data_IF_071917651493
#
_entry.id   IF_071917651493
#
_cell.length_a   1.000
_cell.length_b   1.000
_cell.length_c   1.000
_cell.angle_alpha   90.00
_cell.angle_beta   90.00
_cell.angle_gamma   90.00
#
_symmetry.space_group_name_H-M   'P 1'
#
loop_
_entity.id
_entity.type
_entity.pdbx_description
1 polymer ?
#
# COMPACT_ATOMS: atom_id res chain seq x y z
N UNK A 1 13.84 46.83 22.87
CA UNK A 1 12.96 46.02 21.64
C UNK A 1 13.83 44.68 21.36
N UNK A 2 14.16 43.71 21.42
CA UNK A 2 14.74 42.62 21.45
C UNK A 2 14.67 41.21 22.00
N UNK A 3 14.09 41.35 23.10
CA UNK A 3 13.54 40.53 23.67
C UNK A 3 12.53 39.48 23.44
N UNK A 4 11.48 39.83 22.61
CA UNK A 4 9.86 39.40 22.92
C UNK A 4 10.20 38.60 21.19
N UNK A 5 11.06 38.66 20.76
CA UNK A 5 11.14 37.63 19.48
C UNK A 5 11.71 35.91 19.42
N UNK A 6 12.55 35.88 20.55
CA UNK A 6 13.20 34.46 21.08
C UNK A 6 12.30 33.88 21.24
N UNK A 7 10.92 34.11 21.98
CA UNK A 7 9.86 33.04 22.25
C UNK A 7 8.97 32.58 21.68
N UNK A 8 8.48 33.48 20.41
CA UNK A 8 7.87 33.06 19.48
C UNK A 8 8.59 31.59 18.49
N UNK A 9 9.90 31.92 18.63
CA UNK A 9 10.37 30.85 18.26
C UNK A 9 10.80 29.33 18.29
N UNK A 10 10.69 29.06 19.45
CA UNK A 10 10.63 28.43 20.03
C UNK A 10 9.43 27.29 20.32
N UNK A 11 8.34 27.91 20.29
CA UNK A 11 7.04 27.54 20.30
C UNK A 11 6.46 26.66 18.88
N UNK A 12 7.10 27.52 18.03
CA UNK A 12 6.67 26.66 16.61
C UNK A 12 7.71 25.23 16.35
N UNK A 13 8.86 24.76 17.25
CA UNK A 13 9.25 23.54 16.97
C UNK A 13 9.16 22.46 17.71
N UNK A 14 7.96 22.86 18.67
CA UNK A 14 7.27 21.61 19.68
C UNK A 14 6.30 21.38 19.07
N UNK A 15 5.33 22.08 17.92
CA UNK A 15 4.45 21.31 17.25
C UNK A 15 4.15 20.36 16.01
N UNK A 16 6.18 19.83 15.94
CA UNK A 16 6.71 18.52 14.75
C UNK A 16 6.66 17.00 15.86
N UNK A 17 6.54 17.06 16.41
CA UNK A 17 6.47 16.05 16.92
C UNK A 17 5.28 14.87 17.85
N UNK A 18 4.44 14.99 17.18
CA UNK A 18 2.63 14.40 17.71
C UNK A 18 2.33 13.94 16.67
N UNK A 19 2.46 13.11 15.42
CA UNK A 19 2.33 12.45 14.89
C UNK A 19 3.24 10.92 13.96
N UNK A 20 3.62 10.68 14.99
CA UNK A 20 3.98 8.91 15.31
C UNK A 20 2.87 8.23 16.23
N UNK A 21 1.29 8.20 14.72
CA UNK A 21 0.61 7.23 15.55
C UNK A 21 1.21 5.81 16.06
N UNK A 22 1.46 5.18 16.34
CA UNK A 22 1.28 3.81 16.72
C UNK A 22 0.64 2.93 16.12
N UNK A 23 1.12 2.54 14.99
CA UNK A 23 0.22 1.31 14.01
C UNK A 23 0.03 0.29 15.19
N UNK A 24 -1.31 0.27 15.82
CA UNK A 24 -1.85 -0.94 16.43
C UNK A 24 -2.48 -1.74 15.69
N UNK A 25 -1.92 -2.71 15.11
CA UNK A 25 -2.22 -3.58 14.52
C UNK A 25 -3.17 -4.51 15.33
N UNK A 26 -4.32 -4.80 15.35
CA UNK A 26 -5.14 -5.65 15.96
C UNK A 26 -4.74 -6.58 15.85
N UNK A 27 -4.63 -7.52 17.29
CA UNK A 27 -4.64 -8.70 17.17
C UNK A 27 -5.56 -9.75 16.52
N UNK A 28 -5.49 -10.66 15.53
CA UNK A 28 -6.58 -11.27 15.22
C UNK A 28 -6.89 -10.65 13.22
N UNK A 29 -6.36 -9.73 13.04
CA UNK A 29 -6.71 -8.99 11.89
C UNK A 29 -6.98 -10.09 10.55
N UNK A 30 -8.19 -10.53 10.31
CA UNK A 30 -8.06 -11.17 9.03
C UNK A 30 -9.28 -10.95 8.25
N UNK A 31 -8.56 -10.62 7.28
CA UNK A 31 -9.38 -9.99 5.81
C UNK A 31 -9.51 -10.67 4.99
N UNK A 32 -9.90 -11.43 4.12
CA UNK A 32 -10.55 -12.12 2.87
C UNK A 32 -11.23 -11.23 1.60
N UNK A 33 -10.46 -10.98 0.25
CA UNK A 33 -11.12 -10.06 -0.63
C UNK A 33 -11.27 -11.28 -1.76
N UNK A 34 -12.02 -10.91 -2.87
CA UNK A 34 -12.29 -11.53 -4.15
C UNK A 34 -12.37 -9.87 -4.79
N UNK A 35 -11.28 -9.70 -5.50
CA UNK A 35 -10.83 -8.59 -6.25
C UNK A 35 -11.27 -8.78 -8.22
N UNK A 36 -11.76 -7.68 -8.84
CA UNK A 36 -11.73 -7.87 -9.92
C UNK A 36 -10.83 -6.56 -10.80
N UNK A 37 -10.09 -6.56 -11.34
CA UNK A 37 -9.47 -5.73 -12.15
C UNK A 37 -10.02 -4.89 -13.07
N UNK A 38 -10.09 -3.05 -12.69
CA UNK A 38 -10.78 -2.21 -13.40
C UNK A 38 -9.89 -1.67 -14.08
N UNK A 39 -8.65 -1.20 -14.19
CA UNK A 39 -7.48 -1.21 -15.32
C UNK A 39 -6.03 -1.06 -14.38
N UNK A 40 -4.82 -0.69 -15.27
CA UNK A 40 -4.11 -0.89 -15.67
C UNK A 40 -3.56 0.65 -15.66
N UNK A 41 -2.80 1.12 -15.05
CA UNK A 41 -1.38 2.51 -15.09
C UNK A 41 -0.23 1.91 -15.51
N UNK A 42 0.39 2.18 -16.61
CA UNK A 42 1.52 1.38 -17.02
C UNK A 42 2.60 2.65 -17.54
N UNK A 43 3.91 3.03 -16.67
CA UNK A 43 5.10 4.08 -17.08
C UNK A 43 6.18 2.63 -17.45
N UNK A 44 6.81 3.14 -18.47
CA UNK A 44 8.01 2.12 -18.85
C UNK A 44 8.63 3.17 -19.83
N UNK A 45 9.51 2.62 -20.96
CA UNK A 45 9.91 3.39 -22.06
C UNK A 45 9.35 3.63 -23.00
N UNK A 46 7.82 3.00 -23.01
CA UNK A 46 6.97 2.78 -24.32
C UNK A 46 6.05 3.79 -23.95
N UNK A 47 5.65 3.68 -22.84
CA UNK A 47 4.19 3.77 -22.09
C UNK A 47 4.80 5.56 -20.97
N UNK A 48 4.02 6.41 -21.44
CA UNK A 48 4.05 7.93 -20.05
C UNK A 48 2.45 7.67 -19.27
N UNK A 49 2.46 6.62 -18.29
CA UNK A 49 1.61 6.67 -17.75
C UNK A 49 -0.12 5.98 -18.25
N UNK A 50 0.23 5.38 -19.44
CA UNK A 50 -0.74 5.08 -20.56
C UNK A 50 -1.79 4.27 -19.46
N UNK A 51 -3.33 4.22 -19.41
CA UNK A 51 -4.27 3.42 -18.92
C UNK A 51 -4.61 2.21 -19.85
N UNK A 52 -5.03 0.76 -19.46
CA UNK A 52 -5.53 -0.33 -20.42
C UNK A 52 -6.60 -0.17 -19.18
N UNK A 53 -7.63 -0.77 -20.30
CA UNK A 53 -8.76 -1.55 -19.39
C UNK A 53 -8.69 -2.94 -18.75
N UNK A 54 -9.61 -3.33 -17.93
CA UNK A 54 -9.02 -4.43 -17.64
C UNK A 54 -9.79 -5.89 -18.98
N UNK A 55 -10.41 -5.25 -20.07
CA UNK A 55 -11.20 -5.85 -21.21
C UNK A 55 -9.71 -6.17 -22.05
N UNK A 56 -8.87 -4.76 -21.92
CA UNK A 56 -7.88 -5.08 -23.30
C UNK A 56 -6.80 -6.00 -22.48
N UNK A 57 -6.57 -6.55 -21.43
CA UNK A 57 -5.70 -7.27 -20.61
C UNK A 57 -6.26 -8.50 -20.71
N UNK A 58 -5.49 -9.12 -20.76
CA UNK A 58 -5.32 -10.65 -20.62
C UNK A 58 -4.84 -10.75 -18.78
N UNK A 59 -5.10 -9.66 -17.76
CA UNK A 59 -4.67 -10.06 -16.52
C UNK A 59 -5.81 -10.92 -15.61
N UNK A 60 -5.36 -11.42 -14.70
CA UNK A 60 -6.83 -12.30 -13.63
C UNK A 60 -6.94 -11.70 -12.94
N UNK A 61 -7.75 -11.97 -12.79
CA UNK A 61 -8.61 -10.81 -11.48
C UNK A 61 -7.94 -11.69 -9.93
N UNK A 62 -8.25 -11.11 -8.69
CA UNK A 62 -7.54 -12.09 -7.81
C UNK A 62 -8.47 -12.63 -6.83
N UNK A 63 -9.07 -14.03 -6.83
CA UNK A 63 -9.76 -14.88 -6.76
C UNK A 63 -9.34 -15.49 -5.41
N UNK A 64 -8.67 -14.79 -4.48
CA UNK A 64 -8.38 -14.84 -3.01
C UNK A 64 -6.65 -14.10 -2.75
N UNK A 65 -7.43 -12.69 -2.11
CA UNK A 65 -6.96 -12.13 -1.48
C UNK A 65 -6.54 -12.04 0.13
N UNK A 66 -5.83 -11.84 0.67
CA UNK A 66 -5.99 -12.04 2.29
C UNK A 66 -4.66 -10.79 2.84
N UNK A 67 -5.31 -10.77 3.89
CA UNK A 67 -4.54 -9.80 5.27
C UNK A 67 -4.56 -10.49 6.10
N UNK A 68 -4.02 -10.62 7.28
CA UNK A 68 -3.52 -11.20 8.19
C UNK A 68 -2.55 -10.88 9.18
N UNK A 69 -3.15 -10.54 10.58
CA UNK A 69 -1.82 -10.47 11.18
C UNK A 69 -2.30 -12.06 12.92
N UNK A 70 -1.27 -13.23 12.46
CA UNK A 70 -0.59 -13.61 13.54
C UNK A 70 -0.08 -13.37 14.43
N UNK A 71 0.52 -12.14 14.90
CA UNK A 71 1.65 -12.01 15.96
C UNK A 71 0.88 -10.17 15.91
N UNK A 72 1.37 -9.80 17.41
CA UNK A 72 1.16 -8.00 17.59
C UNK A 72 2.23 -7.62 16.25
N UNK A 73 1.57 -6.41 15.77
CA UNK A 73 2.83 -5.42 15.04
C UNK A 73 3.08 -6.48 13.93
N UNK A 74 2.23 -7.99 13.28
CA UNK A 74 3.04 -8.48 12.16
C UNK A 74 1.74 -8.32 11.48
N UNK A 75 1.91 -8.06 10.12
CA UNK A 75 0.84 -8.35 8.69
C UNK A 75 1.33 -9.10 7.44
N UNK A 76 0.78 -9.77 7.56
CA UNK A 76 0.86 -10.92 6.09
C UNK A 76 -0.34 -10.65 5.19
N UNK A 77 0.34 -10.71 3.68
CA UNK A 77 -0.05 -10.75 2.96
C UNK A 77 -0.52 -11.74 1.73
N UNK A 78 -1.27 -12.31 1.46
CA UNK A 78 -1.59 -13.54 0.47
C UNK A 78 -2.20 -13.05 -0.64
N UNK A 79 -1.68 -13.55 -2.09
CA UNK A 79 -2.64 -13.26 -3.01
C UNK A 79 -2.46 -12.66 -3.85
N UNK A 80 -1.91 -11.27 -3.50
CA UNK A 80 -1.75 -10.22 -4.16
C UNK A 80 -0.44 -10.22 -5.02
N UNK A 81 0.51 -10.75 -4.57
CA UNK A 81 2.03 -11.14 -5.65
C UNK A 81 2.75 -11.81 -4.69
N UNK A 82 3.93 -12.79 -5.55
CA UNK A 82 4.59 -13.11 -4.90
C UNK A 82 5.86 -12.69 -3.99
N UNK A 83 6.24 -11.74 -4.58
CA UNK A 83 7.15 -10.75 -3.92
C UNK A 83 6.32 -10.48 -2.00
N UNK A 84 5.18 -10.16 -2.19
CA UNK A 84 4.47 -9.88 -0.58
C UNK A 84 4.59 -11.51 -0.25
N UNK A 85 4.03 -11.99 -0.66
CA UNK A 85 3.74 -13.63 0.23
C UNK A 85 4.94 -13.73 0.81
N UNK A 86 6.19 -13.78 0.08
CA UNK A 86 7.71 -14.36 0.34
C UNK A 86 8.68 -13.14 1.40
N UNK A 87 7.89 -12.02 1.75
CA UNK A 87 8.85 -10.55 2.12
C UNK A 87 8.66 -10.63 3.76
N UNK A 88 9.53 -10.85 4.09
CA UNK A 88 9.35 -10.76 5.69
C UNK A 88 9.20 -9.22 6.21
N UNK A 89 10.09 -8.36 5.57
CA UNK A 89 10.30 -7.18 5.69
C UNK A 89 9.43 -5.89 4.96
N UNK A 90 8.37 -6.37 5.40
CA UNK A 90 6.80 -5.42 4.76
C UNK A 90 7.05 -4.33 5.92
N UNK A 91 6.92 -3.44 5.50
CA UNK A 91 6.50 -1.91 6.16
C UNK A 91 4.96 -1.56 6.56
N UNK A 92 4.39 -1.72 7.14
CA UNK A 92 2.35 -1.44 7.68
C UNK A 92 2.81 0.00 8.01
N UNK A 93 2.44 0.63 6.87
CA UNK A 93 1.88 2.19 7.00
C UNK A 93 0.76 2.85 7.78
N UNK A 94 -0.23 2.01 7.45
CA UNK A 94 -1.96 2.25 8.13
C UNK A 94 -2.69 0.92 8.18
N UNK A 95 -2.97 0.55 9.30
CA UNK A 95 -3.92 -0.05 9.22
C UNK A 95 -5.02 0.39 10.63
N UNK A 96 -6.35 0.84 10.02
CA UNK A 96 -7.49 1.21 10.49
C UNK A 96 -8.54 0.50 10.45
N UNK A 97 -9.34 1.00 10.68
CA UNK A 97 -10.89 0.77 10.06
C UNK A 97 -11.73 0.98 8.77
N UNK A 98 -11.16 1.90 8.40
CA UNK A 98 -10.85 2.77 6.83
C UNK A 98 -10.30 1.78 5.88
N UNK A 99 -9.04 2.13 5.90
CA UNK A 99 -7.91 1.61 5.16
C UNK A 99 -6.92 0.81 5.90
N UNK A 100 -6.07 0.08 5.08
CA UNK A 100 -4.97 -0.80 5.03
C UNK A 100 -3.60 -0.47 4.17
N UNK A 101 -2.52 0.08 4.28
CA UNK A 101 -1.65 0.60 3.98
C UNK A 101 -0.08 -0.29 4.01
N UNK A 102 0.44 -0.81 2.99
CA UNK A 102 1.60 -1.51 3.78
C UNK A 102 2.06 -1.24 2.00
N UNK A 103 3.86 -1.58 2.53
CA UNK A 103 4.74 -1.39 1.72
C UNK A 103 6.25 -2.27 1.67
N UNK A 104 6.89 -2.66 0.75
CA UNK A 104 7.95 -3.48 1.03
C UNK A 104 8.74 -3.41 -0.29
N UNK A 105 9.95 -3.38 0.18
CA UNK A 105 11.06 -3.48 -0.90
C UNK A 105 11.98 -4.52 -0.97
N UNK A 106 12.86 -4.97 -1.92
CA UNK A 106 13.43 -5.71 -2.03
C UNK A 106 15.20 -5.25 -1.33
N UNK A 107 16.22 -5.88 -0.89
CA UNK A 107 17.22 -5.80 -0.47
C UNK A 107 17.96 -4.40 -0.88
N UNK A 108 18.30 -4.51 -2.27
CA UNK A 108 18.96 -3.63 -3.18
C UNK A 108 18.02 -2.42 -3.20
N UNK A 109 16.42 -2.12 -2.87
CA UNK A 109 15.51 -0.75 -2.86
C UNK A 109 15.37 -0.28 -4.66
N UNK A 110 16.14 -1.51 -5.00
CA UNK A 110 15.57 -1.42 -6.31
C UNK A 110 14.42 -1.90 -7.39
N UNK A 111 13.80 -1.94 -6.22
CA UNK A 111 12.51 -2.88 -6.66
C UNK A 111 11.42 -2.45 -5.53
N UNK A 112 9.74 -2.10 -5.76
CA UNK A 112 9.22 -1.76 -4.48
C UNK A 112 8.11 -2.44 -4.80
N UNK A 113 7.13 -2.74 -3.70
CA UNK A 113 5.53 -3.07 -3.73
C UNK A 113 4.83 -2.06 -2.91
N UNK A 114 3.99 -1.87 -3.02
CA UNK A 114 2.59 -1.03 -2.00
C UNK A 114 1.01 -1.44 -2.78
N UNK A 115 0.42 -1.21 -1.88
CA UNK A 115 -0.79 -1.32 -1.62
C UNK A 115 -1.59 -0.77 -0.32
N UNK A 116 -2.69 -0.38 -1.24
CA UNK A 116 -4.07 0.65 -0.51
C UNK A 116 -5.42 0.22 -0.56
N UNK A 117 -5.75 -0.82 0.61
CA UNK A 117 -7.38 -0.80 0.13
C UNK A 117 -8.19 -0.30 1.24
N UNK A 118 -8.91 0.34 0.93
CA UNK A 118 -10.18 0.97 1.18
C UNK A 118 -11.32 0.19 1.50
N UNK A 119 -11.27 -0.23 2.74
CA UNK A 119 -12.38 -1.27 3.38
C UNK A 119 -13.71 -0.95 3.30
N UNK A 120 -14.07 0.51 3.33
CA UNK A 120 -15.74 0.94 2.58
C UNK A 120 -16.33 0.56 1.65
N UNK A 121 -15.05 1.22 0.66
CA UNK A 121 -15.46 0.59 -0.90
C UNK A 121 -15.15 -0.34 -1.78
N UNK A 122 -14.50 -0.66 -1.32
CA UNK A 122 -13.41 -2.21 -1.66
C UNK A 122 -12.55 -1.71 -2.51
N UNK A 123 -12.00 -0.57 -3.25
CA UNK A 123 -10.88 -0.17 -3.92
C UNK A 123 -9.49 -0.53 -3.19
N UNK A 124 -8.87 -1.26 -4.39
CA UNK A 124 -7.91 -1.95 -3.72
C UNK A 124 -6.61 -1.12 -5.07
N UNK A 125 -6.03 -0.42 -4.85
CA UNK A 125 -4.71 -0.05 -5.41
C UNK A 125 -3.66 -0.71 -5.24
N UNK A 126 -2.67 -1.34 -6.02
CA UNK A 126 -1.19 -1.82 -6.30
C UNK A 126 -0.67 -1.28 -6.86
N UNK A 127 0.50 -1.01 -6.78
CA UNK A 127 1.89 -0.33 -7.57
C UNK A 127 3.29 -1.17 -6.76
N UNK A 128 3.78 -1.68 -8.54
CA UNK A 128 5.07 -1.97 -8.46
C UNK A 128 5.36 -0.67 -9.33
N UNK A 129 7.12 -0.74 -8.35
CA UNK A 129 8.09 0.01 -8.95
C UNK A 129 9.05 -0.61 -9.67
N UNK A 130 9.71 -0.84 -10.28
CA UNK A 130 11.49 -1.32 -10.80
C UNK A 130 12.47 -0.48 -10.85
N UNK A 131 13.33 -0.34 -11.08
CA UNK A 131 14.53 0.31 -11.28
C UNK A 131 14.34 1.78 -11.00
N UNK A 132 14.15 1.68 -8.87
CA UNK A 132 13.58 2.94 -8.52
C UNK A 132 14.62 3.96 -8.72
N UNK A 133 15.89 3.51 -8.55
CA UNK A 133 16.77 5.14 -8.61
C UNK A 133 17.52 5.07 -10.07
N UNK A 134 16.66 4.95 -11.17
CA UNK A 134 17.60 5.03 -12.68
C UNK A 134 16.26 6.16 -13.44
N UNK A 135 16.62 6.63 -14.37
CA UNK A 135 16.06 8.00 -15.23
C UNK A 135 15.00 6.25 -15.94
N UNK A 136 15.21 5.26 -16.52
CA UNK A 136 14.10 4.13 -17.01
C UNK A 136 13.73 3.53 -15.57
N UNK A 137 13.46 4.06 -14.04
CA UNK A 137 12.11 3.69 -13.41
C UNK A 137 10.40 2.99 -14.18
N UNK A 138 10.60 1.75 -14.03
CA UNK A 138 8.84 1.40 -14.56
C UNK A 138 7.86 1.76 -13.54
N UNK A 139 6.79 2.02 -13.60
CA UNK A 139 5.71 1.82 -12.59
C UNK A 139 4.70 0.87 -13.31
N UNK A 140 4.20 0.12 -12.83
CA UNK A 140 2.85 -0.46 -12.61
C UNK A 140 1.37 -0.46 -11.95
N UNK A 141 0.85 0.15 -12.13
CA UNK A 141 -0.17 0.73 -11.15
C UNK A 141 -1.64 -0.21 -11.60
N UNK A 142 -2.60 -0.87 -10.37
CA UNK A 142 -3.49 -1.89 -10.67
C UNK A 142 -4.58 -1.59 -9.91
N UNK A 143 -5.08 -1.26 -10.17
CA UNK A 143 -6.56 -0.78 -9.95
C UNK A 143 -7.88 -1.86 -9.51
N UNK A 144 -8.32 -2.33 -8.73
CA UNK A 144 -9.11 -3.58 -8.62
C UNK A 144 -10.61 -3.09 -7.67
N UNK A 145 -11.52 -3.58 -7.70
CA UNK A 145 -12.74 -3.62 -6.65
C UNK A 145 -12.79 -4.90 -6.06
N UNK A 146 -12.83 -4.64 -4.99
CA UNK A 146 -12.82 -6.43 -3.96
C UNK A 146 -13.98 -6.30 -3.23
N UNK A 147 -14.49 -7.47 -3.04
CA UNK A 147 -15.29 -7.59 -2.25
C UNK A 147 -15.00 -8.74 -1.17
N UNK A 148 -14.78 -8.16 -0.06
CA UNK A 148 -15.33 -8.96 1.21
C UNK A 148 -15.84 -10.20 1.43
N UNK A 149 -15.04 -11.71 1.43
CA UNK A 149 -15.57 -12.39 1.28
C UNK A 149 -16.01 -12.60 2.77
N UNK A 150 -15.28 -12.67 4.18
CA UNK A 150 -16.37 -12.71 5.59
C UNK A 150 -17.49 -11.98 5.81
N UNK A 151 -17.82 -11.50 4.73
CA UNK A 151 -18.73 -10.61 5.16
C UNK A 151 -20.34 -11.38 4.42
N UNK A 152 -20.20 -11.89 3.44
CA UNK A 152 -21.53 -13.27 3.00
C UNK A 152 -21.57 -14.58 3.78
N UNK A 153 -21.26 -14.34 4.97
CA UNK A 153 -21.41 -15.92 5.93
C UNK A 153 -22.44 -15.99 6.68
#
# INVERSE_FOLDING_TARGET
MSKVFYFIFINILILNSAFAKDINIQENLNLEFICELEKKIVKNSEYNYKIFLAEELNDKNLDSFKIYSNKPNTLLINGLSKFFSQNSNMEVKIVNKDVVLFKAFNNEKTYSESAIITRKSGELIHEVTRNINSENSEKDISIYYCKNKSKNA
#
